data_IF_095235951574
#
_entry.id   IF_095235951574
#
_cell.length_a   1.000
_cell.length_b   1.000
_cell.length_c   1.000
_cell.angle_alpha   90.00
_cell.angle_beta   90.00
_cell.angle_gamma   90.00
#
_symmetry.space_group_name_H-M   'P 1'
#
loop_
_entity.id
_entity.type
_entity.pdbx_description
1 polymer ?
#
# COMPACT_ATOMS: atom_id res chain seq x y z
N UNK A 1 -14.80 -5.49 10.39
CA UNK A 1 -13.99 -5.11 11.27
C UNK A 1 -13.16 -4.09 10.75
N UNK A 2 -13.16 -3.05 11.27
CA UNK A 2 -11.92 -1.82 10.57
C UNK A 2 -10.07 -1.64 11.10
N UNK A 3 -9.60 -1.49 10.58
CA UNK A 3 -7.75 -1.66 11.32
C UNK A 3 -7.84 -0.12 11.90
N UNK A 4 -7.04 -0.44 12.65
CA UNK A 4 -6.65 1.04 13.26
C UNK A 4 -5.77 1.89 12.37
N UNK A 5 -5.91 3.07 12.21
CA UNK A 5 -4.93 3.84 11.26
C UNK A 5 -3.48 3.31 11.37
N UNK A 6 -2.91 3.54 12.62
CA UNK A 6 -2.07 2.99 12.87
C UNK A 6 -0.76 1.57 12.54
N UNK A 7 -1.78 0.80 12.59
CA UNK A 7 -1.88 -0.57 12.25
C UNK A 7 -1.97 -0.35 10.60
N UNK A 8 -2.83 0.30 9.85
CA UNK A 8 -2.83 0.07 8.66
C UNK A 8 -2.15 1.18 7.81
N UNK A 9 -1.20 2.27 8.33
CA UNK A 9 0.22 2.78 8.48
C UNK A 9 1.48 2.00 8.33
N UNK A 10 1.17 0.93 9.62
CA UNK A 10 2.77 -0.22 10.00
C UNK A 10 2.76 -0.47 8.46
N UNK A 11 1.02 -0.96 8.32
CA UNK A 11 0.82 -2.34 7.14
C UNK A 11 1.42 -2.25 5.83
N UNK A 12 0.80 -0.97 5.31
CA UNK A 12 1.30 -0.08 4.34
C UNK A 12 3.02 0.14 4.18
N UNK A 13 3.48 0.74 5.42
CA UNK A 13 5.34 0.66 4.92
C UNK A 13 6.00 -0.44 5.17
N UNK A 14 4.86 -1.74 5.37
CA UNK A 14 5.63 -3.24 4.96
C UNK A 14 5.56 -3.08 3.65
N UNK A 15 4.39 -2.99 3.05
CA UNK A 15 4.22 -2.83 1.77
C UNK A 15 5.17 -2.21 1.02
N UNK A 16 5.54 -0.65 1.07
CA UNK A 16 6.21 -0.14 0.60
C UNK A 16 7.86 -0.58 0.80
N UNK A 17 8.02 -1.38 1.78
CA UNK A 17 9.33 -1.89 1.73
C UNK A 17 9.33 -2.78 1.06
N UNK A 18 8.46 -3.81 1.04
CA UNK A 18 8.39 -4.95 -0.17
C UNK A 18 8.98 -4.37 -1.43
N UNK A 19 7.82 -3.67 -1.72
CA UNK A 19 7.76 -2.62 -3.53
C UNK A 19 9.03 -2.35 -3.65
N UNK A 20 9.92 -1.73 -2.52
CA UNK A 20 11.30 -1.58 -3.04
C UNK A 20 12.25 -2.15 -3.03
N UNK A 21 12.23 -3.69 -2.43
CA UNK A 21 13.12 -4.53 -2.78
C UNK A 21 12.49 -5.22 -3.83
N UNK A 22 11.46 -4.67 -4.82
CA UNK A 22 10.96 -5.81 -5.90
C UNK A 22 11.67 -5.08 -7.25
N UNK A 23 12.58 -5.08 -8.20
CA UNK A 23 13.25 -4.38 -9.31
C UNK A 23 12.59 -4.61 -10.41
N UNK A 24 11.61 -5.75 -10.75
CA UNK A 24 10.16 -5.35 -11.54
C UNK A 24 9.40 -4.29 -11.15
N UNK A 25 8.48 -4.35 -9.96
CA UNK A 25 7.63 -3.70 -9.51
C UNK A 25 7.96 -2.09 -8.96
N UNK A 26 8.87 -2.35 -8.29
CA UNK A 26 9.54 -0.49 -8.57
C UNK A 26 9.57 0.34 -9.65
N UNK A 27 10.32 -0.08 -10.63
CA UNK A 27 10.03 1.08 -11.73
C UNK A 27 8.63 1.15 -12.20
N UNK A 28 7.66 0.03 -12.27
CA UNK A 28 6.56 0.64 -12.33
C UNK A 28 5.52 1.35 -11.52
N UNK A 29 6.14 1.33 -10.24
CA UNK A 29 5.23 2.27 -9.81
C UNK A 29 5.79 3.33 -9.37
N UNK A 30 6.82 3.77 -9.58
CA UNK A 30 7.42 5.28 -9.77
C UNK A 30 6.62 5.71 -11.52
N UNK A 31 6.90 4.81 -12.09
CA UNK A 31 6.18 5.42 -13.25
C UNK A 31 4.56 5.53 -13.61
N UNK A 32 4.05 4.72 -12.69
CA UNK A 32 2.79 4.89 -12.52
C UNK A 32 2.22 6.12 -11.72
N UNK A 33 3.20 6.60 -10.31
CA UNK A 33 2.58 7.43 -9.39
C UNK A 33 3.29 8.83 -9.51
N UNK A 34 4.59 8.66 -10.33
CA UNK A 34 5.21 9.89 -10.91
C UNK A 34 6.38 10.25 -9.74
N UNK A 35 6.29 9.26 -8.77
CA UNK A 35 7.20 9.54 -7.74
C UNK A 35 8.75 9.18 -7.94
N UNK A 36 9.56 9.64 -7.09
CA UNK A 36 11.05 9.39 -7.27
C UNK A 36 11.30 8.66 -6.27
N UNK A 37 12.83 8.02 -6.33
CA UNK A 37 13.24 6.94 -5.18
C UNK A 37 13.32 8.00 -3.60
N UNK A 38 13.93 9.18 -4.24
CA UNK A 38 13.71 10.24 -3.42
C UNK A 38 12.45 10.95 -2.82
N UNK A 39 11.76 10.98 -2.91
CA UNK A 39 9.85 10.86 -2.66
C UNK A 39 9.47 9.74 -1.59
N UNK A 40 9.89 8.33 -1.98
CA UNK A 40 9.76 7.17 -1.35
C UNK A 40 10.59 7.64 0.00
N UNK A 41 11.95 8.23 0.30
CA UNK A 41 12.18 8.20 1.76
C UNK A 41 11.36 9.57 2.21
N UNK A 42 10.92 10.08 1.23
CA UNK A 42 10.41 11.37 2.64
C UNK A 42 9.08 11.31 2.53
N UNK A 43 8.32 10.45 2.14
CA UNK A 43 7.04 10.02 1.88
C UNK A 43 6.66 8.97 2.91
N UNK A 44 6.92 7.63 3.34
CA UNK A 44 7.04 6.44 4.08
C UNK A 44 6.29 6.78 4.85
N UNK A 45 6.25 8.34 5.66
CA UNK A 45 5.69 8.39 6.24
C UNK A 45 4.31 9.37 6.73
N UNK A 46 3.98 9.54 5.31
CA UNK A 46 2.81 10.62 4.59
C UNK A 46 1.47 9.48 4.42
N UNK A 47 0.40 9.42 4.86
CA UNK A 47 -0.44 8.18 5.49
C UNK A 47 -1.14 8.36 3.84
N UNK A 48 -1.16 9.54 3.03
CA UNK A 48 -1.63 9.31 1.90
C UNK A 48 -1.01 8.89 0.39
N UNK A 49 0.39 8.68 0.84
CA UNK A 49 1.33 8.22 0.16
C UNK A 49 0.96 6.85 0.76
N UNK A 50 0.95 6.16 1.87
CA UNK A 50 0.94 4.73 1.93
C UNK A 50 -0.23 4.13 1.18
N UNK A 51 -1.69 4.95 0.84
CA UNK A 51 -2.64 4.47 0.68
C UNK A 51 -2.76 4.55 -0.98
N UNK A 52 -1.32 5.45 -1.80
CA UNK A 52 -0.96 5.50 -3.12
C UNK A 52 -0.43 3.78 -3.18
N UNK A 53 0.41 3.68 -2.29
CA UNK A 53 1.28 2.17 -2.18
C UNK A 53 0.57 1.00 -1.95
N UNK A 54 -0.46 0.97 -1.26
CA UNK A 54 -1.65 -0.09 -0.97
C UNK A 54 -3.06 -0.19 -2.68
N UNK A 55 -2.92 1.38 -2.82
CA UNK A 55 -3.82 1.08 -4.14
C UNK A 55 -3.22 0.44 -5.50
N UNK A 56 -1.86 0.99 -5.36
CA UNK A 56 -0.79 0.34 -6.36
C UNK A 56 -0.88 -1.58 -6.23
N UNK A 57 -0.51 -1.60 -5.26
CA UNK A 57 -0.44 -3.30 -4.97
C UNK A 57 -1.67 -3.92 -5.40
N UNK A 58 -3.01 -3.47 -4.98
CA UNK A 58 -4.08 -4.18 -5.24
C UNK A 58 -4.74 -4.27 -6.92
N UNK A 59 -3.66 -3.39 -7.61
CA UNK A 59 -4.33 -3.19 -8.81
C UNK A 59 -3.72 -5.01 -9.67
N UNK A 60 -3.01 -5.61 -9.04
CA UNK A 60 -3.25 -7.02 -8.96
C UNK A 60 -2.95 -8.12 -8.16
N UNK A 61 -3.55 -9.28 -8.24
CA UNK A 61 -3.85 -9.79 -7.28
C UNK A 61 -2.54 -10.33 -7.10
N UNK A 62 -1.76 -10.87 -7.90
CA UNK A 62 -0.76 -11.81 -7.61
C UNK A 62 0.39 -11.15 -6.76
N UNK A 63 0.69 -9.65 -7.12
CA UNK A 63 0.97 -8.70 -5.80
C UNK A 63 0.52 -8.59 -5.05
N UNK A 64 -0.73 -8.92 -4.14
CA UNK A 64 -1.65 -8.70 -3.26
C UNK A 64 -0.64 -10.26 -2.25
N UNK A 65 -0.65 -11.12 -3.19
CA UNK A 65 -0.79 -12.58 -2.76
C UNK A 65 0.63 -12.69 -2.35
N UNK A 66 1.35 -12.29 -2.83
CA UNK A 66 3.22 -12.69 -3.00
C UNK A 66 3.42 -11.78 -1.68
N UNK A 67 2.92 -10.49 -1.41
CA UNK A 67 3.56 -9.58 -0.70
C UNK A 67 2.78 -10.50 1.04
N UNK A 68 1.65 -10.53 0.86
CA UNK A 68 0.87 -10.97 2.00
C UNK A 68 1.41 -12.41 2.19
N UNK A 69 1.87 -13.38 1.40
CA UNK A 69 2.98 -14.75 2.01
C UNK A 69 3.88 -14.32 2.40
N UNK A 70 4.65 -13.09 1.97
CA UNK A 70 6.30 -12.75 2.61
C UNK A 70 5.63 -12.51 3.91
N UNK A 71 4.42 -11.78 4.63
CA UNK A 71 4.61 -11.31 5.67
C UNK A 71 3.90 -12.30 6.91
N UNK A 72 2.90 -13.48 5.99
CA UNK A 72 1.95 -13.96 6.72
C UNK A 72 1.15 -13.28 7.13
N UNK A 73 0.51 -12.75 6.27
CA UNK A 73 -0.85 -11.76 6.77
C UNK A 73 -1.41 -12.25 6.01
N UNK A 74 -3.48 -12.24 5.99
CA UNK A 74 -4.58 -12.90 5.15
C UNK A 74 -4.53 -11.58 4.39
N UNK A 75 -5.57 -11.93 2.77
CA UNK A 75 -5.33 -11.36 1.92
C UNK A 75 -6.14 -10.36 2.19
N UNK A 76 -7.34 -10.03 2.85
CA UNK A 76 -8.33 -8.86 3.04
C UNK A 76 -7.23 -7.83 3.91
N UNK A 77 -6.42 -8.07 4.52
CA UNK A 77 -5.74 -7.07 5.45
C UNK A 77 -5.34 -5.60 4.61
N UNK A 78 -4.85 -5.76 2.86
CA UNK A 78 -4.45 -4.65 2.08
C UNK A 78 -5.93 -3.67 2.11
N UNK A 79 -6.53 -4.51 1.99
CA UNK A 79 -7.95 -3.66 1.57
C UNK A 79 -8.89 -3.18 3.05
N UNK A 80 -8.60 -3.79 4.10
CA UNK A 80 -9.30 -3.49 5.21
C UNK A 80 -7.94 -1.92 5.91
N UNK A 81 -6.52 -2.17 5.57
CA UNK A 81 -5.85 -1.29 5.47
C UNK A 81 -6.03 -0.19 4.69
N UNK A 82 -6.32 -0.09 3.84
CA UNK A 82 -6.55 1.06 3.02
C UNK A 82 -7.84 2.04 3.08
N UNK A 83 -9.03 1.05 3.57
CA UNK A 83 -9.88 1.77 4.08
C UNK A 83 -9.88 2.43 5.40
N UNK A 84 -8.52 2.13 6.04
CA UNK A 84 -8.16 2.70 7.50
C UNK A 84 -7.80 4.06 6.91
N UNK A 85 -7.13 4.26 6.11
CA UNK A 85 -6.19 5.47 5.09
C UNK A 85 -7.35 6.88 5.01
N UNK A 86 -6.53 7.74 5.15
CA UNK A 86 -7.17 9.01 4.31
C UNK A 86 -7.47 8.95 2.36
N UNK A 87 -8.75 8.95 2.67
CA UNK A 87 -9.32 8.84 0.79
C UNK A 87 -9.60 7.66 0.69
N UNK A 88 -9.19 6.35 1.56
CA UNK A 88 -10.03 5.46 1.27
C UNK A 88 -11.60 4.92 1.93
N UNK A 89 -12.17 5.83 2.43
CA UNK A 89 -13.26 6.67 3.03
C UNK A 89 -14.17 5.60 1.83
N UNK A 90 -15.17 4.45 1.31
CA UNK A 90 -16.21 4.66 0.48
C UNK A 90 -17.09 5.23 0.69
N UNK A 91 -17.25 6.29 -0.27
CA UNK A 91 -18.01 7.03 -0.56
C UNK A 91 -19.11 6.86 -1.14
N UNK A 92 -20.05 5.93 -0.45
CA UNK A 92 -21.55 5.65 -0.99
C UNK A 92 -22.07 7.06 -1.92
N UNK A 93 -22.38 7.28 -2.59
CA UNK A 93 -22.97 8.41 -3.14
C UNK A 93 -24.31 7.27 -2.95
N UNK A 94 -25.17 7.08 -1.94
CA UNK A 94 -27.18 6.82 -2.43
C UNK A 94 -27.70 7.83 -2.34
#
# INVERSE_FOLDING_TARGET
MSLARESAESFALQALAWLVGNDDLLPVFLGSTGASEDDLKQRATDPVFLGAVLDFMMMDDAWVVAFCDSIDAAYDRPMMARAALPGGEQVSWT
#
